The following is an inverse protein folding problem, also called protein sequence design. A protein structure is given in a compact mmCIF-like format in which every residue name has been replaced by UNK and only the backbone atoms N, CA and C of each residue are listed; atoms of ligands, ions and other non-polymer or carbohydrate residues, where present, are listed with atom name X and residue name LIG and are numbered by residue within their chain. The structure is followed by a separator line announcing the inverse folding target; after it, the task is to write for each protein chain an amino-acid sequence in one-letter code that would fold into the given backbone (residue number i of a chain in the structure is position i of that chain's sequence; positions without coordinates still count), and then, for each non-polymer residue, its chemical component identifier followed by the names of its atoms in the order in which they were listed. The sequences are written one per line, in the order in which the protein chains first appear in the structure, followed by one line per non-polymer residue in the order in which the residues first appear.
data_IF_430911858028
#
_entry.id   IF_430911858028
#
_cell.length_a   1.000
_cell.length_b   1.000
_cell.length_c   1.000
_cell.angle_alpha   90.00
_cell.angle_beta   90.00
_cell.angle_gamma   90.00
#
_symmetry.space_group_name_H-M   'P 1'
#
loop_
_entity.id
_entity.type
_entity.pdbx_description
1 polymer ?
#
# COMPACT_ATOMS: atom_id res chain seq x y z
N UNK A 1 -1.84 -18.72 29.25
CA UNK A 1 -2.55 -18.49 28.14
C UNK A 1 -2.13 -17.04 28.17
N UNK A 2 -0.79 -17.04 26.82
CA UNK A 2 -0.58 -15.78 26.14
C UNK A 2 -1.59 -15.02 25.93
N UNK A 3 -1.63 -13.92 26.09
CA UNK A 3 -2.39 -12.58 25.65
C UNK A 3 -1.75 -13.00 23.92
N UNK A 4 -2.13 -13.46 23.37
CA UNK A 4 -2.04 -13.38 21.39
C UNK A 4 -2.15 -11.97 21.53
N UNK A 5 -1.02 -10.41 21.61
CA UNK A 5 -1.38 -9.25 21.79
C UNK A 5 -2.09 -9.08 19.97
N UNK A 6 -3.22 -8.73 20.34
CA UNK A 6 -3.88 -8.75 18.74
C UNK A 6 -2.92 -7.73 17.64
N UNK A 7 -1.97 -7.90 17.02
CA UNK A 7 -1.27 -6.87 16.84
C UNK A 7 -1.93 -5.84 16.03
N UNK A 8 -1.44 -4.67 16.83
CA UNK A 8 -2.90 -3.25 16.25
C UNK A 8 -2.49 -2.98 14.59
N UNK A 9 -4.28 -2.65 13.61
CA UNK A 9 -4.14 -2.17 12.44
C UNK A 9 -3.02 -1.52 12.10
N UNK A 10 -2.35 -0.61 13.30
CA UNK A 10 -1.85 0.63 12.73
C UNK A 10 -0.17 0.10 12.79
N UNK A 11 0.62 -1.05 12.46
CA UNK A 11 1.87 -1.87 12.51
C UNK A 11 1.14 -1.97 10.98
N UNK A 12 0.44 -3.07 10.91
CA UNK A 12 -0.01 -3.22 9.70
C UNK A 12 0.37 -2.36 8.52
N UNK A 13 -0.10 -1.00 8.66
CA UNK A 13 0.08 -0.19 7.68
C UNK A 13 1.01 0.21 7.82
N UNK A 14 1.87 0.71 8.71
CA UNK A 14 3.51 1.13 9.36
C UNK A 14 4.00 0.25 8.38
N UNK A 15 4.37 -1.34 8.46
CA UNK A 15 4.62 -1.92 7.75
C UNK A 15 4.30 -1.72 6.23
N UNK A 16 3.16 -1.58 5.46
CA UNK A 16 3.27 -1.59 4.47
C UNK A 16 3.66 -0.13 3.69
N UNK A 17 3.58 0.74 4.68
CA UNK A 17 4.42 2.19 4.10
C UNK A 17 5.55 1.70 4.06
N UNK A 18 6.10 1.52 5.07
CA UNK A 18 7.75 0.89 4.97
C UNK A 18 8.17 0.45 3.82
N UNK A 19 7.88 -1.35 3.68
CA UNK A 19 7.58 -1.63 2.72
C UNK A 19 7.62 -1.22 1.16
N UNK A 20 6.03 -0.52 0.98
CA UNK A 20 5.87 0.54 -0.15
C UNK A 20 7.11 1.23 -0.56
N UNK A 21 7.82 1.97 0.57
CA UNK A 21 8.90 3.16 0.01
C UNK A 21 9.78 2.29 0.24
N UNK A 22 10.16 1.37 0.40
CA UNK A 22 11.62 0.51 0.68
C UNK A 22 11.59 0.08 -0.78
N UNK A 23 10.75 -1.01 -1.21
CA UNK A 23 10.28 -1.07 -2.87
C UNK A 23 10.37 -0.30 -3.76
N UNK A 24 9.77 1.11 -3.85
CA UNK A 24 9.98 1.86 -4.67
C UNK A 24 11.59 2.49 -4.66
N UNK A 25 12.19 2.60 -3.84
CA UNK A 25 13.83 3.27 -3.73
C UNK A 25 14.21 2.19 -4.06
N UNK A 26 14.51 0.72 -4.13
CA UNK A 26 14.67 -0.52 -4.71
C UNK A 26 14.46 -0.31 -6.13
N UNK A 27 13.07 -0.19 -6.85
CA UNK A 27 12.93 -0.76 -7.63
C UNK A 27 13.33 0.41 -8.47
N UNK A 28 12.76 1.50 -8.53
CA UNK A 28 13.05 2.97 -9.03
C UNK A 28 14.24 3.37 -9.50
N UNK A 29 14.86 3.14 -7.77
CA UNK A 29 16.18 3.55 -7.94
C UNK A 29 17.50 3.03 -8.32
N UNK A 30 17.42 1.65 -7.73
CA UNK A 30 18.78 0.51 -8.21
C UNK A 30 18.35 -0.24 -9.76
N UNK A 31 17.16 -1.05 -9.33
CA UNK A 31 16.51 -1.75 -10.47
C UNK A 31 16.33 -1.02 -11.85
N UNK A 32 16.07 0.66 -11.57
CA UNK A 32 15.63 1.69 -12.63
C UNK A 32 14.35 1.02 -13.15
N UNK A 33 13.79 0.23 -12.76
CA UNK A 33 12.01 -0.31 -13.13
C UNK A 33 10.81 0.80 -12.88
N UNK A 34 10.96 1.19 -13.46
CA UNK A 34 9.27 2.23 -13.17
C UNK A 34 7.98 2.38 -13.73
N UNK A 35 7.47 3.77 -14.27
CA UNK A 35 6.39 3.54 -14.75
C UNK A 35 5.14 2.72 -13.81
N UNK A 36 3.57 2.20 -14.52
CA UNK A 36 2.60 1.97 -14.11
C UNK A 36 2.52 0.61 -13.29
N UNK A 37 3.54 -0.45 -14.35
CA UNK A 37 3.74 -1.55 -13.88
C UNK A 37 4.34 -1.51 -12.54
N UNK A 38 5.45 -1.31 -12.61
CA UNK A 38 6.44 -1.16 -11.30
C UNK A 38 5.58 -1.10 -10.20
N UNK A 39 4.40 0.02 -9.76
CA UNK A 39 3.34 0.62 -8.81
C UNK A 39 2.47 -0.62 -8.66
N UNK A 40 1.87 -1.26 -9.67
CA UNK A 40 1.24 -2.79 -9.47
C UNK A 40 1.94 -3.77 -9.22
N UNK A 41 3.14 -3.95 -9.10
CA UNK A 41 3.86 -5.07 -8.62
C UNK A 41 4.42 -4.95 -7.19
N UNK A 42 4.37 -3.62 -7.12
CA UNK A 42 4.98 -2.87 -5.57
C UNK A 42 4.17 -3.30 -4.76
N UNK A 43 2.53 -2.14 -5.31
CA UNK A 43 1.09 -2.32 -4.54
C UNK A 43 0.65 -4.14 -4.46
N UNK A 44 0.80 -5.08 -5.32
CA UNK A 44 0.89 -6.17 -5.61
C UNK A 44 1.47 -7.09 -4.59
N UNK A 45 2.80 -6.97 -4.37
CA UNK A 45 3.77 -7.65 -3.04
C UNK A 45 3.39 -6.84 -1.38
N UNK A 46 3.31 -5.81 -1.61
CA UNK A 46 2.98 -5.08 -0.61
C UNK A 46 1.51 -5.50 0.33
N UNK A 47 0.52 -5.29 -0.44
CA UNK A 47 -0.94 -5.56 -0.17
C UNK A 47 -1.14 -7.37 0.10
N UNK A 48 -0.57 -7.97 -0.86
CA UNK A 48 -0.32 -9.74 -0.45
C UNK A 48 0.59 -9.99 0.50
N UNK A 49 1.52 -9.41 0.61
CA UNK A 49 1.95 -9.61 2.28
C UNK A 49 1.40 -9.28 3.64
N UNK A 50 0.95 -7.98 3.37
CA UNK A 50 0.03 -8.10 4.81
C UNK A 50 -1.20 -8.02 4.71
N UNK A 51 -2.45 -9.15 3.90
CA UNK A 51 -3.64 -10.22 3.54
C UNK A 51 -2.64 -11.29 4.19
N UNK A 52 -1.42 -11.98 3.58
CA UNK A 52 -1.23 -13.21 4.16
C UNK A 52 -0.50 -12.67 5.62
N UNK A 53 0.21 -11.45 5.79
CA UNK A 53 0.68 -11.46 7.82
C UNK A 53 -0.63 -11.21 7.92
N UNK A 54 -1.60 -10.79 7.99
CA UNK A 54 -2.61 -10.38 8.59
C UNK A 54 -3.82 -12.25 8.92
N UNK A 55 -3.30 -12.63 7.96
CA UNK A 55 -4.39 -13.94 7.97
C UNK A 55 -3.60 -15.18 8.88
N UNK A 56 -1.99 -14.86 8.60
CA UNK A 56 -1.68 -15.96 9.65
C UNK A 56 -1.88 -15.09 11.29
N UNK A 57 -1.40 -14.12 11.21
CA UNK A 57 -1.68 -13.74 12.74
C UNK A 57 -2.73 -13.70 13.37
N UNK A 58 -4.14 -13.58 12.85
CA UNK A 58 -5.33 -13.19 13.23
C UNK A 58 -6.09 -14.38 13.15
N UNK A 59 -5.91 -15.26 12.10
CA UNK A 59 -6.23 -16.54 11.59
C UNK A 59 -8.19 -16.02 12.00
N UNK A 60 -8.42 -14.74 11.34
CA UNK A 60 -9.29 -14.68 10.76
C UNK A 60 -10.11 -13.78 9.83
N UNK A 61 -11.11 -13.44 9.17
CA UNK A 61 -11.75 -12.46 8.42
C UNK A 61 -11.08 -10.70 9.41
N UNK A 62 -10.80 -9.79 8.49
CA UNK A 62 -10.42 -8.40 8.87
C UNK A 62 -12.19 -8.06 9.29
N UNK A 63 -12.35 -7.25 10.05
CA UNK A 63 -13.96 -6.69 10.13
C UNK A 63 -13.41 -5.55 9.15
N UNK A 64 -14.67 -4.80 9.08
CA UNK A 64 -15.14 -3.96 7.90
C UNK A 64 -14.08 -2.74 8.50
N UNK A 65 -14.59 -2.39 9.97
CA UNK A 65 -13.60 -0.92 10.97
C UNK A 65 -12.16 -1.76 10.30
N UNK A 66 -11.71 -2.42 10.81
CA UNK A 66 -10.21 -2.74 9.83
C UNK A 66 -9.71 -2.29 8.49
N UNK A 67 -10.24 -2.91 7.67
CA UNK A 67 -10.19 -2.54 6.44
C UNK A 67 -10.03 -1.42 5.73
N UNK A 68 -10.69 -1.01 6.96
CA UNK A 68 -11.25 0.90 6.25
C UNK A 68 -10.34 1.73 6.91
N UNK A 69 -9.56 1.16 8.50
CA UNK A 69 -7.99 1.83 9.19
C UNK A 69 -7.31 1.86 8.57
N UNK A 70 -7.20 0.49 7.85
CA UNK A 70 -5.79 -0.33 7.30
C UNK A 70 -5.60 1.24 5.50
N UNK A 71 -6.75 0.91 5.01
CA UNK A 71 -6.87 1.56 3.33
C UNK A 71 -6.53 3.44 4.07
N UNK A 72 -7.51 3.60 5.03
CA UNK A 72 -7.34 5.28 5.57
C UNK A 72 -5.54 5.48 5.56
N UNK A 73 -5.01 4.52 6.71
CA UNK A 73 -4.23 4.72 7.34
C UNK A 73 -2.84 5.05 6.37
N UNK A 74 -2.79 3.32 5.56
CA UNK A 74 -2.06 3.10 4.97
C UNK A 74 -2.04 4.19 3.50
N UNK A 75 -3.32 4.01 2.25
CA UNK A 75 -3.68 4.83 1.36
C UNK A 75 -3.16 6.81 1.94
N UNK A 76 -3.62 6.83 2.96
CA UNK A 76 -3.72 8.44 3.14
C UNK A 76 -2.36 8.79 3.30
N UNK A 77 -1.52 8.09 4.48
CA UNK A 77 0.18 8.88 4.39
C UNK A 77 0.82 8.28 3.34
N UNK A 78 0.54 7.34 2.17
CA UNK A 78 0.81 7.60 0.95
C UNK A 78 0.52 8.80 -0.25
N UNK A 79 -0.63 9.08 0.20
CA UNK A 79 -1.31 9.95 -0.49
C UNK A 79 -0.71 11.72 -0.10
N UNK A 80 0.16 11.40 1.32
CA UNK A 80 0.59 12.52 1.58
C UNK A 80 2.03 12.61 1.01
N UNK A 81 3.04 11.51 0.94
CA UNK A 81 3.95 11.44 0.43
C UNK A 81 3.78 11.83 -1.24
N UNK A 82 2.70 11.66 -1.98
CA UNK A 82 2.65 11.62 -3.26
C UNK A 82 2.21 13.09 -3.60
N UNK A 83 1.85 13.69 -2.56
CA UNK A 83 1.65 15.16 -2.78
C UNK A 83 2.66 16.15 -2.42
N UNK A 84 3.36 15.39 -1.23
CA UNK A 84 5.01 16.35 -1.37
C UNK A 84 5.58 15.97 -2.02
N UNK A 85 5.58 14.59 -3.02
CA UNK A 85 6.38 14.75 -4.09
C UNK A 85 6.37 15.51 -5.36
N UNK A 86 5.00 15.93 -5.94
CA UNK A 86 4.47 17.05 -6.82
C UNK A 86 4.75 18.41 -6.48
N UNK A 87 4.44 18.73 -4.66
CA UNK A 87 5.07 19.69 -4.12
C UNK A 87 6.79 20.12 -4.54
N UNK A 88 7.58 19.05 -4.53
CA UNK A 88 8.84 19.19 -4.86
C UNK A 88 9.05 19.58 -6.24
N UNK A 89 8.69 18.62 -7.24
CA UNK A 89 8.50 18.27 -8.46
C UNK A 89 8.09 19.81 -9.10
N UNK A 90 7.30 20.67 -8.36
CA UNK A 90 6.41 22.11 -8.80
C UNK A 90 7.91 23.09 -8.45
N UNK A 91 8.68 22.21 -7.75
CA UNK A 91 9.77 24.28 -7.65
C UNK A 91 10.72 23.90 -8.45
N UNK A 92 10.74 22.83 -9.67
CA UNK A 92 11.70 23.02 -10.89
C UNK A 92 10.79 23.13 -11.97
N UNK A 93 9.42 23.56 -11.84
CA UNK A 93 8.67 23.78 -13.14
C UNK A 93 7.12 22.88 -12.90
N UNK A 94 6.12 23.57 -13.67
CA UNK A 94 4.94 23.28 -12.93
C UNK A 94 4.16 22.12 -14.13
N UNK A 95 4.36 20.73 -13.37
CA UNK A 95 3.99 19.40 -13.69
C UNK A 95 2.79 19.66 -14.60
N UNK A 96 2.68 19.15 -15.63
CA UNK A 96 1.53 19.13 -17.16
C UNK A 96 1.16 17.81 -15.93
N UNK A 97 -0.85 18.32 -16.62
CA UNK A 97 -1.65 17.75 -16.27
C UNK A 97 -1.80 15.88 -16.90
N UNK A 98 -0.92 15.69 -17.20
CA UNK A 98 -0.58 14.15 -17.99
C UNK A 98 0.40 13.99 -16.85
N UNK A 99 1.55 14.51 -16.53
CA UNK A 99 2.30 14.29 -15.45
C UNK A 99 1.68 13.95 -13.90
N UNK A 100 0.46 14.81 -13.85
CA UNK A 100 -0.21 14.77 -12.67
C UNK A 100 -1.15 13.39 -12.67
N UNK A 101 -2.27 13.26 -13.77
CA UNK A 101 -2.52 11.99 -13.72
C UNK A 101 -1.53 10.80 -14.06
N UNK A 102 -0.90 10.25 -14.66
CA UNK A 102 -0.21 9.62 -14.14
C UNK A 102 0.31 9.42 -12.67
N UNK A 103 0.53 10.94 -11.63
CA UNK A 103 1.04 10.26 -10.66
C UNK A 103 -0.14 9.73 -9.81
N UNK A 104 -1.59 10.48 -10.02
CA UNK A 104 -2.58 9.85 -9.37
C UNK A 104 -2.95 8.41 -9.50
N UNK A 105 -2.58 7.77 -10.69
CA UNK A 105 -2.47 6.34 -11.44
C UNK A 105 -1.72 5.71 -10.69
N UNK A 106 -0.57 6.29 -10.31
CA UNK A 106 0.05 5.51 -9.66
C UNK A 106 0.01 5.67 -8.34
N UNK A 107 -0.80 6.20 -7.48
CA UNK A 107 -0.62 6.34 -5.95
C UNK A 107 -2.35 5.55 -6.10
N UNK A 108 -3.24 5.29 -6.59
CA UNK A 108 -4.57 4.87 -7.02
C UNK A 108 -4.34 2.95 -7.00
N UNK A 109 -3.01 2.48 -7.59
CA UNK A 109 -2.70 1.27 -7.27
C UNK A 109 -2.71 0.68 -5.96
N UNK A 110 -2.06 1.25 -5.25
CA UNK A 110 -1.89 1.17 -3.56
C UNK A 110 -3.19 0.54 -2.75
N UNK A 111 -4.09 1.81 -2.82
CA UNK A 111 -4.84 2.16 -2.02
C UNK A 111 -5.70 0.28 -2.85
N UNK A 112 -5.94 0.63 -3.80
CA UNK A 112 -6.82 -0.23 -4.66
C UNK A 112 -6.57 -1.75 -4.67
N UNK A 113 -5.40 -2.02 -4.69
CA UNK A 113 -4.46 -3.62 -4.61
C UNK A 113 -4.99 -3.80 -2.90
N UNK A 114 -4.93 -3.02 -2.43
CA UNK A 114 -5.12 -3.18 -0.97
C UNK A 114 -6.62 -3.78 0.14
N UNK A 115 -7.38 -2.56 -1.25
CA UNK A 115 -9.07 -3.18 -0.90
C UNK A 115 -9.25 -4.64 -1.39
N UNK A 116 -8.57 -5.01 -2.81
CA UNK A 116 -8.76 -6.22 -3.46
C UNK A 116 -8.03 -7.40 -2.75
N UNK A 117 -7.14 -7.14 -2.17
CA UNK A 117 -6.02 -8.11 -1.54
C UNK A 117 -7.01 -8.38 0.03
N UNK A 118 -7.87 -7.30 0.82
CA UNK A 118 -8.52 -7.87 1.41
C UNK A 118 -9.97 -8.06 1.35
N UNK A 119 -10.33 -8.71 0.26
CA UNK A 119 -11.85 -8.66 -0.22
C UNK A 119 -12.27 -10.10 0.24
N UNK A 120 -13.47 -10.01 0.46
CA UNK A 120 -13.82 -11.84 1.04
C UNK A 120 -13.18 -12.75 -0.23
N UNK A 121 -12.75 -12.61 -1.32
CA UNK A 121 -12.51 -13.75 -2.12
C UNK A 121 -11.08 -14.26 -2.24
N UNK A 122 -10.26 -13.28 -2.32
CA UNK A 122 -8.82 -13.06 -2.37
C UNK A 122 -8.15 -13.29 -1.11
N UNK A 123 -8.84 -13.06 0.43
CA UNK A 123 -8.08 -12.81 1.48
C UNK A 123 -8.81 -14.49 1.72
N UNK A 124 -9.81 -15.06 1.95
CA UNK A 124 -9.88 -16.31 1.28
C UNK A 124 -8.83 -17.13 1.01
N UNK A 125 -7.84 -17.03 0.13
CA UNK A 125 -7.05 -17.72 -0.12
C UNK A 125 -5.63 -17.77 0.98
N UNK A 126 -5.73 -16.94 1.44
CA UNK A 126 -4.80 -16.56 2.35
C UNK A 126 -5.10 -17.31 3.77
N UNK A 127 -6.29 -17.00 4.38
CA UNK A 127 -6.96 -17.76 5.70
C UNK A 127 -6.80 -19.04 5.27
N UNK A 128 -6.94 -19.89 4.53
CA UNK A 128 -7.01 -21.87 4.20
C UNK A 128 -5.92 -21.95 4.56
#
# INVERSE_FOLDING_TARGET
MGDRLAVPIRYYALAGIAAAILLNVLLRGVVRFGGLPASLLIAALVAGGLAWWFARAQRRWPTWGERLRLVALYGGVLGVLYLLLVGLASLKGDPSPAALLIVVLHYLCYPALLLVFFSGRVYGFFLR
#
